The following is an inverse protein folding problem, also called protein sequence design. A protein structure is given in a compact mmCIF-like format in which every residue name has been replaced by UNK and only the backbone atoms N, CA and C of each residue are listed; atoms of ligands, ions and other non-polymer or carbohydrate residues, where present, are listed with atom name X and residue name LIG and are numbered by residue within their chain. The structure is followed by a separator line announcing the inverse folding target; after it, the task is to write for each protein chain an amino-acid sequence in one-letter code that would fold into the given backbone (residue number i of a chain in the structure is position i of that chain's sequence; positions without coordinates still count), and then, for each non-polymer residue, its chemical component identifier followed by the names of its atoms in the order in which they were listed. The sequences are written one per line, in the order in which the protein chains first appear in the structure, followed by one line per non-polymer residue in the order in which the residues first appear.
data_IF_312624330512
#
_entry.id   IF_312624330512
#
_cell.length_a   1.000
_cell.length_b   1.000
_cell.length_c   1.000
_cell.angle_alpha   90.00
_cell.angle_beta   90.00
_cell.angle_gamma   90.00
#
_symmetry.space_group_name_H-M   'P 1'
#
loop_
_entity.id
_entity.type
_entity.pdbx_description
1 polymer ?
#
# COMPACT_ATOMS: atom_id res chain seq x y z
N UNK A 1 -24.23 -5.62 -24.41
CA UNK A 1 -22.51 -4.56 -24.67
C UNK A 1 -21.33 -5.37 -24.44
N UNK A 2 -20.99 -6.08 -25.83
CA UNK A 2 -19.88 -6.80 -25.35
C UNK A 2 -18.52 -5.91 -25.83
N UNK A 3 -17.59 -5.99 -24.57
CA UNK A 3 -16.80 -5.23 -24.95
C UNK A 3 -15.64 -5.73 -25.85
N UNK A 4 -15.07 -4.84 -26.14
CA UNK A 4 -14.26 -5.57 -27.70
C UNK A 4 -13.11 -6.15 -26.73
N UNK A 5 -12.31 -7.50 -26.81
CA UNK A 5 -11.95 -8.24 -27.03
C UNK A 5 -10.26 -8.00 -26.56
N UNK A 6 -9.74 -6.29 -27.58
CA UNK A 6 -8.90 -5.77 -27.27
C UNK A 6 -8.63 -4.59 -25.96
N UNK A 7 -9.60 -4.74 -25.39
CA UNK A 7 -9.88 -4.00 -23.97
C UNK A 7 -9.33 -4.68 -22.50
N UNK A 8 -9.44 -5.81 -22.76
CA UNK A 8 -8.67 -6.52 -21.64
C UNK A 8 -7.14 -6.29 -21.81
N UNK A 9 -6.49 -5.82 -20.79
CA UNK A 9 -5.14 -5.64 -20.61
C UNK A 9 -4.22 -6.33 -21.67
N UNK A 10 -3.97 -5.51 -22.64
CA UNK A 10 -3.31 -6.16 -23.97
C UNK A 10 -1.33 -6.45 -23.35
N UNK A 11 -1.72 -7.76 -23.17
CA UNK A 11 -0.72 -9.06 -22.54
C UNK A 11 -1.20 -9.34 -21.85
N UNK A 12 -1.53 -10.52 -21.77
CA UNK A 12 -2.18 -11.84 -21.06
C UNK A 12 -0.43 -11.83 -19.59
N UNK A 13 -0.56 -10.74 -18.66
CA UNK A 13 0.54 -10.29 -17.79
C UNK A 13 -0.63 -10.70 -16.71
N UNK A 14 -0.08 -11.57 -16.21
CA UNK A 14 -0.73 -12.00 -14.44
C UNK A 14 0.37 -11.85 -13.31
N UNK A 15 0.13 -10.98 -12.38
CA UNK A 15 1.12 -11.18 -11.16
C UNK A 15 0.37 -11.40 -9.72
N UNK A 16 1.20 -12.19 -9.41
CA UNK A 16 0.46 -12.67 -7.85
C UNK A 16 0.98 -11.75 -6.52
N UNK A 17 -0.03 -10.82 -5.90
CA UNK A 17 0.03 -10.33 -5.07
C UNK A 17 0.67 -11.23 -3.59
N UNK A 18 1.69 -11.53 -3.20
CA UNK A 18 2.18 -12.43 -2.40
C UNK A 18 2.73 -12.18 -1.42
N UNK A 19 2.49 -11.82 0.11
CA UNK A 19 2.22 -11.01 1.31
C UNK A 19 4.15 -11.36 1.68
N UNK A 20 4.61 -10.27 2.08
CA UNK A 20 6.44 -10.57 1.98
C UNK A 20 7.30 -10.82 0.82
N UNK A 21 6.65 -10.78 -0.28
CA UNK A 21 7.34 -10.26 -1.41
C UNK A 21 6.82 -9.27 -2.52
N UNK A 22 7.68 -8.48 -3.13
CA UNK A 22 7.01 -7.96 -4.03
C UNK A 22 7.80 -8.14 -5.52
N UNK A 23 6.81 -8.55 -6.32
CA UNK A 23 6.47 -8.45 -7.19
C UNK A 23 6.31 -7.38 -8.26
N UNK A 24 7.40 -7.46 -9.54
CA UNK A 24 6.88 -6.34 -10.56
C UNK A 24 6.50 -6.86 -12.20
N UNK A 25 6.42 -6.60 -12.56
CA UNK A 25 6.36 -6.75 -14.21
C UNK A 25 5.90 -5.39 -15.06
N UNK A 26 6.12 -5.40 -16.13
CA UNK A 26 6.38 -3.93 -17.15
C UNK A 26 5.60 -3.98 -17.81
N UNK A 27 3.96 -3.10 -18.46
CA UNK A 27 3.48 -2.81 -19.42
C UNK A 27 3.57 -1.97 -20.79
N UNK A 28 3.48 -2.43 -21.24
CA UNK A 28 3.53 -1.54 -22.76
C UNK A 28 2.02 -1.18 -23.78
N UNK A 29 1.89 0.53 -23.40
CA UNK A 29 0.56 0.17 -23.98
C UNK A 29 0.68 1.16 -25.24
N UNK A 30 0.16 0.25 -26.30
CA UNK A 30 0.61 1.09 -27.67
C UNK A 30 -0.71 2.57 -28.43
N UNK A 31 -1.81 2.58 -27.49
CA UNK A 31 -3.25 3.23 -27.73
C UNK A 31 -3.80 3.62 -26.57
N UNK A 32 -4.01 5.05 -26.22
CA UNK A 32 -4.92 5.42 -25.63
C UNK A 32 -6.25 4.87 -24.95
N UNK A 33 -6.70 4.74 -24.35
CA UNK A 33 -7.87 4.04 -23.59
C UNK A 33 -7.83 3.50 -22.24
N UNK A 34 -9.07 2.80 -22.06
CA UNK A 34 -9.43 2.30 -20.49
C UNK A 34 -9.32 0.85 -20.71
N UNK A 35 -8.44 0.05 -19.72
CA UNK A 35 -8.32 -0.99 -19.36
C UNK A 35 -9.04 -1.38 -18.32
N UNK A 36 -10.16 -2.74 -18.72
CA UNK A 36 -10.00 -3.31 -17.49
C UNK A 36 -9.53 -4.26 -16.93
N UNK A 37 -9.63 -4.66 -15.58
CA UNK A 37 -8.39 -5.69 -15.10
C UNK A 37 -9.07 -6.63 -13.36
N UNK A 38 -9.07 -8.05 -13.32
CA UNK A 38 -9.53 -8.66 -12.10
C UNK A 38 -8.78 -8.77 -11.60
N UNK A 39 -8.98 -9.50 -10.18
CA UNK A 39 -8.11 -10.55 -9.35
C UNK A 39 -8.87 -11.81 -9.63
N UNK A 40 -7.34 -12.41 -10.06
CA UNK A 40 -7.45 -13.53 -10.92
C UNK A 40 -7.08 -14.73 -9.77
N UNK A 41 -7.32 -14.80 -8.73
CA UNK A 41 -7.04 -15.80 -7.64
C UNK A 41 -8.09 -15.61 -6.30
N UNK A 42 -8.54 -16.54 -6.21
CA UNK A 42 -9.41 -16.15 -4.41
C UNK A 42 -8.07 -15.70 -3.49
N UNK A 43 -9.32 -14.43 -2.89
CA UNK A 43 -8.22 -13.73 -1.84
C UNK A 43 -9.92 -13.63 -0.70
N UNK A 44 -10.67 -14.08 -0.34
CA UNK A 44 -11.40 -13.91 -0.03
C UNK A 44 -13.27 -13.56 -0.31
N UNK A 45 -13.76 -13.35 0.59
CA UNK A 45 -15.56 -12.81 0.31
C UNK A 45 -15.33 -12.00 -0.37
N UNK A 46 -14.89 -10.71 -0.67
CA UNK A 46 -15.02 -9.91 -1.44
C UNK A 46 -14.10 -9.84 -2.71
N UNK A 47 -13.60 -11.05 -3.11
CA UNK A 47 -13.01 -11.56 -4.29
C UNK A 47 -13.28 -11.14 -5.52
N UNK A 48 -14.62 -10.88 -5.69
CA UNK A 48 -15.28 -10.47 -7.12
C UNK A 48 -15.64 -8.86 -7.39
N UNK A 49 -15.21 -8.03 -6.34
CA UNK A 49 -15.82 -6.90 -5.54
C UNK A 49 -14.12 -5.79 -6.11
N UNK A 50 -13.33 -6.49 -6.90
CA UNK A 50 -12.26 -5.68 -6.88
C UNK A 50 -11.19 -5.55 -8.42
N UNK A 51 -12.73 -4.49 -8.90
CA UNK A 51 -12.02 -4.14 -10.06
C UNK A 51 -10.49 -3.46 -10.00
N UNK A 52 -9.55 -3.36 -10.84
CA UNK A 52 -8.53 -3.28 -11.23
C UNK A 52 -8.49 -2.04 -12.86
N UNK A 53 -8.65 -0.83 -13.03
CA UNK A 53 -8.25 -0.29 -13.84
C UNK A 53 -7.46 1.22 -14.05
N UNK A 54 -7.26 0.83 -15.62
CA UNK A 54 -5.66 1.42 -15.67
C UNK A 54 -6.25 2.26 -17.51
N UNK A 55 -5.92 3.51 -16.88
CA UNK A 55 -6.50 4.72 -18.14
C UNK A 55 -5.28 4.93 -18.73
N UNK A 56 -4.89 5.02 -19.65
CA UNK A 56 -3.46 5.34 -20.66
C UNK A 56 -4.27 6.50 -21.51
N UNK A 57 -3.56 7.54 -21.38
CA UNK A 57 -3.76 9.09 -21.76
C UNK A 57 -2.67 9.45 -22.43
N UNK A 58 -2.63 10.85 -22.83
CA UNK A 58 -1.06 11.52 -23.58
C UNK A 58 -0.54 11.87 -22.74
N UNK A 59 0.99 11.99 -23.31
CA UNK A 59 1.65 12.48 -21.84
C UNK A 59 1.15 13.82 -21.27
N UNK A 60 0.65 14.97 -21.96
CA UNK A 60 0.46 16.42 -21.75
C UNK A 60 -0.84 16.12 -20.53
N UNK A 61 -1.90 15.17 -20.90
CA UNK A 61 -2.79 15.04 -19.55
C UNK A 61 -2.21 14.33 -18.13
N UNK A 62 -1.52 13.33 -18.48
CA UNK A 62 -0.65 12.64 -17.02
C UNK A 62 0.16 13.62 -16.79
N UNK A 63 0.74 14.76 -17.07
CA UNK A 63 1.62 15.82 -16.53
C UNK A 63 0.49 16.94 -15.52
N UNK A 64 -0.62 16.64 -16.25
CA UNK A 64 -1.43 17.97 -15.40
C UNK A 64 -2.09 17.40 -14.77
N UNK A 65 -2.64 15.81 -14.71
CA UNK A 65 -2.59 14.94 -13.54
C UNK A 65 -1.92 14.70 -12.38
N UNK A 66 -0.85 15.01 -12.44
CA UNK A 66 0.56 14.61 -11.51
C UNK A 66 0.37 15.14 -10.68
N UNK A 67 0.33 16.98 -11.06
CA UNK A 67 0.64 17.45 -10.88
C UNK A 67 -0.60 17.92 -9.91
N UNK A 68 -1.39 17.68 -10.55
CA UNK A 68 -3.18 17.82 -9.41
C UNK A 68 -3.09 17.09 -8.23
N UNK A 69 -2.88 15.20 -8.11
CA UNK A 69 -2.19 14.94 -7.67
C UNK A 69 -1.55 14.68 -6.06
N UNK A 70 -0.15 15.49 -6.50
CA UNK A 70 0.64 16.10 -5.83
C UNK A 70 -0.05 16.53 -4.39
N UNK A 71 -0.85 17.29 -4.87
CA UNK A 71 -1.15 18.72 -4.33
C UNK A 71 -2.45 17.80 -3.69
N UNK A 72 -3.39 17.76 -3.77
CA UNK A 72 -4.12 15.92 -3.01
C UNK A 72 -3.47 15.01 -2.01
N UNK A 73 -2.47 14.72 -2.59
CA UNK A 73 -1.94 14.21 -1.28
C UNK A 73 -1.27 14.77 -0.32
N UNK A 74 -0.24 15.75 -0.80
CA UNK A 74 -0.01 16.54 0.32
C UNK A 74 -1.00 17.26 1.31
N UNK A 75 -2.21 17.75 0.76
CA UNK A 75 -2.81 18.38 1.65
C UNK A 75 -3.35 17.26 2.67
N UNK A 76 -3.88 16.24 2.45
CA UNK A 76 -4.26 14.80 2.99
C UNK A 76 -2.84 14.28 4.48
N UNK A 77 -1.91 14.46 3.62
CA UNK A 77 -0.65 13.94 4.15
C UNK A 77 -0.31 14.83 5.53
N UNK A 78 -0.26 16.15 5.08
CA UNK A 78 0.08 17.66 5.90
C UNK A 78 -1.29 17.16 7.22
N UNK A 79 -2.72 16.78 6.57
CA UNK A 79 -3.96 17.20 7.62
C UNK A 79 -3.79 15.61 8.51
N UNK A 80 -3.18 14.59 8.08
CA UNK A 80 -2.49 13.43 9.17
C UNK A 80 -1.31 13.41 9.78
N UNK A 81 -0.38 14.45 9.44
CA UNK A 81 0.75 14.61 10.02
C UNK A 81 0.61 15.55 11.25
N UNK A 82 -0.34 16.45 10.90
CA UNK A 82 -0.46 18.01 12.06
C UNK A 82 -1.55 16.67 13.17
N UNK A 83 -2.56 15.93 12.50
CA UNK A 83 -3.29 14.86 13.60
C UNK A 83 -2.28 14.13 14.78
N UNK A 84 -1.12 13.71 14.12
CA UNK A 84 -0.14 12.79 14.24
C UNK A 84 0.84 13.61 15.75
N UNK A 85 1.32 14.48 14.99
CA UNK A 85 1.78 15.78 15.65
C UNK A 85 1.14 15.84 17.29
N UNK A 86 -0.21 16.43 16.63
CA UNK A 86 -0.88 16.80 18.18
C UNK A 86 -1.11 16.02 19.35
N UNK A 87 -1.40 13.76 18.64
CA UNK A 87 -1.22 13.34 19.54
C UNK A 87 -0.01 12.88 19.96
N UNK A 88 1.12 13.15 19.61
CA UNK A 88 2.56 13.38 19.93
C UNK A 88 2.50 14.11 21.47
N UNK A 89 2.65 15.66 21.25
CA UNK A 89 2.37 16.63 21.56
C UNK A 89 1.78 16.19 22.92
N UNK A 90 0.70 16.29 22.89
CA UNK A 90 0.03 15.22 24.60
C UNK A 90 0.13 14.63 24.96
N UNK A 91 1.12 13.36 24.65
CA UNK A 91 1.11 12.04 24.89
C UNK A 91 2.92 12.49 25.17
N UNK A 92 3.64 13.50 25.28
CA UNK A 92 5.11 13.62 24.96
C UNK A 92 5.95 13.08 25.85
N UNK A 93 5.18 12.71 27.40
CA UNK A 93 5.77 12.45 28.56
C UNK A 93 5.73 11.12 28.62
N UNK A 94 4.64 10.33 28.10
CA UNK A 94 4.28 8.67 27.94
C UNK A 94 5.05 8.42 27.20
N UNK A 95 5.34 9.31 26.05
CA UNK A 95 6.18 8.69 24.78
C UNK A 95 7.73 8.78 24.93
N UNK A 96 8.32 9.43 25.61
CA UNK A 96 9.65 10.00 26.40
C UNK A 96 9.87 8.22 27.48
N UNK A 97 8.55 8.15 28.05
CA UNK A 97 8.99 6.78 29.50
C UNK A 97 9.04 5.80 28.78
N UNK A 98 8.16 5.63 27.12
CA UNK A 98 8.22 4.39 26.96
C UNK A 98 10.11 3.69 26.35
N UNK A 99 10.57 2.61 27.06
CA UNK A 99 11.44 2.33 26.98
C UNK A 99 11.75 1.70 25.73
N UNK A 100 12.44 1.40 24.80
CA UNK A 100 12.85 0.82 23.47
C UNK A 100 12.45 -0.56 23.54
N UNK A 101 11.77 -0.84 22.71
CA UNK A 101 11.73 -2.22 22.84
C UNK A 101 13.21 -3.13 22.87
N UNK A 102 13.84 -2.86 22.61
CA UNK A 102 15.37 -3.61 23.07
C UNK A 102 15.85 -4.04 24.59
N UNK A 103 14.95 -2.78 25.43
CA UNK A 103 15.30 -2.98 26.67
C UNK A 103 14.37 -3.58 27.35
N UNK A 104 13.10 -4.39 26.88
CA UNK A 104 12.34 -5.37 26.78
C UNK A 104 13.00 -6.37 27.16
N UNK A 105 13.53 -7.06 26.04
CA UNK A 105 14.11 -8.49 25.73
C UNK A 105 15.12 -8.77 26.72
N UNK A 106 15.76 -8.03 27.38
CA UNK A 106 16.98 -8.20 28.23
C UNK A 106 16.20 -8.17 29.60
N UNK A 107 15.21 -7.78 30.06
CA UNK A 107 14.22 -7.81 31.67
C UNK A 107 13.62 -9.68 31.30
N UNK A 108 13.02 -9.76 29.92
CA UNK A 108 12.35 -11.26 29.28
C UNK A 108 13.57 -12.39 29.67
N UNK A 109 14.89 -11.85 29.37
CA UNK A 109 16.25 -12.83 29.77
C UNK A 109 16.41 -13.29 31.15
N UNK A 110 16.02 -12.62 31.78
CA UNK A 110 16.63 -12.30 33.53
C UNK A 110 15.47 -13.41 33.77
N UNK A 111 14.19 -13.13 33.59
CA UNK A 111 13.19 -14.07 34.20
C UNK A 111 12.80 -15.47 34.09
N UNK A 112 13.62 -16.17 32.32
CA UNK A 112 13.45 -17.22 32.27
C UNK A 112 14.75 -18.58 32.67
N UNK A 113 15.76 -17.56 33.17
CA UNK A 113 17.14 -18.19 34.09
C UNK A 113 16.57 -18.38 35.23
N UNK A 114 15.73 -17.68 35.97
CA UNK A 114 15.82 -18.36 37.48
C UNK A 114 14.48 -19.67 37.38
N UNK A 115 13.81 -19.95 35.82
CA UNK A 115 12.96 -20.91 36.21
C UNK A 115 13.80 -22.50 35.96
N UNK A 116 15.22 -22.33 35.49
CA UNK A 116 15.71 -23.32 35.29
C UNK A 116 16.34 -24.13 35.84
N UNK A 117 16.70 -23.10 37.29
CA UNK A 117 17.49 -23.79 38.16
C UNK A 117 16.30 -24.51 39.57
N UNK A 118 15.65 -24.55 39.52
CA UNK A 118 14.92 -25.75 40.78
C UNK A 118 14.05 -27.02 39.99
#
# INVERSE_FOLDING_TARGET
MAYSPEQYLANKERINACPGRLNQTSMFIKREGVFYGQCSEICGVNHGFMPIVVEAVSLEDYLTWKVAQKRYYQRTRDARLSYQKSYDDKNREQIRARKPKTELSESESELNNETELN
#
